data_IF_914600844115
#
_entry.id   IF_914600844115
#
_cell.length_a   1.000
_cell.length_b   1.000
_cell.length_c   1.000
_cell.angle_alpha   90.00
_cell.angle_beta   90.00
_cell.angle_gamma   90.00
#
_symmetry.space_group_name_H-M   'P 1'
#
loop_
_entity.id
_entity.type
_entity.pdbx_description
1 polymer ?
#
# COMPACT_ATOMS: atom_id res chain seq x y z
N UNK A 1 -13.18 -3.34 -8.51
CA UNK A 1 -12.90 -4.39 -7.95
C UNK A 1 -11.34 -4.16 -7.60
N UNK A 2 -10.59 -5.17 -6.49
CA UNK A 2 -9.28 -5.34 -6.67
C UNK A 2 -8.59 -6.24 -7.37
N UNK A 3 -7.22 -5.60 -7.71
CA UNK A 3 -6.25 -6.60 -8.60
C UNK A 3 -5.75 -7.17 -7.43
N UNK A 4 -4.79 -8.36 -7.88
CA UNK A 4 -3.68 -9.03 -6.73
C UNK A 4 -2.68 -7.84 -7.16
N UNK A 5 -2.33 -7.06 -7.77
CA UNK A 5 -1.33 -6.08 -7.75
C UNK A 5 -1.80 -5.16 -6.69
N UNK A 6 -3.05 -4.27 -6.94
CA UNK A 6 -3.53 -3.47 -5.82
C UNK A 6 -3.44 -3.98 -4.26
N UNK A 7 -3.72 -5.28 -4.11
CA UNK A 7 -3.36 -6.00 -3.14
C UNK A 7 -1.86 -6.62 -2.60
N UNK A 8 -0.89 -6.48 -3.38
CA UNK A 8 0.32 -6.70 -3.03
C UNK A 8 0.96 -5.14 -2.32
N UNK A 9 0.58 -4.40 -2.95
CA UNK A 9 0.84 -2.55 -2.53
C UNK A 9 0.19 -2.36 -1.29
N UNK A 10 -1.01 -2.74 -0.73
CA UNK A 10 -1.41 -2.52 -0.05
C UNK A 10 -0.97 -3.51 0.94
N UNK A 11 -0.92 -4.32 0.80
CA UNK A 11 -0.15 -5.38 1.85
C UNK A 11 1.31 -5.18 2.25
N UNK A 12 2.21 -4.29 0.71
CA UNK A 12 3.48 -3.84 1.23
C UNK A 12 3.49 -2.35 1.86
N UNK A 13 2.32 -1.96 1.99
CA UNK A 13 2.57 -0.91 2.60
C UNK A 13 2.46 -1.34 4.60
N UNK A 14 1.39 -2.36 4.18
CA UNK A 14 1.09 -2.66 5.99
C UNK A 14 2.31 -3.53 6.51
N UNK A 15 2.96 -4.10 5.74
CA UNK A 15 3.95 -5.17 5.84
C UNK A 15 5.29 -3.92 6.62
N UNK A 16 5.50 -3.02 5.76
CA UNK A 16 6.36 -1.98 6.07
C UNK A 16 6.31 -0.80 7.22
N UNK A 17 4.94 -0.58 7.41
CA UNK A 17 4.74 0.16 8.42
C UNK A 17 4.60 -0.59 9.92
N UNK A 18 5.16 -1.60 9.99
CA UNK A 18 4.65 -2.97 11.14
C UNK A 18 3.72 -2.48 11.79
N UNK A 19 2.02 -2.30 10.83
CA UNK A 19 1.84 -2.56 10.93
C UNK A 19 0.56 -1.50 11.47
N UNK A 20 1.38 -0.28 11.90
CA UNK A 20 0.76 0.99 12.16
C UNK A 20 0.37 1.69 11.53
N UNK A 21 -0.74 2.50 12.21
CA UNK A 21 -1.85 3.33 11.16
C UNK A 21 -1.51 4.62 10.83
N UNK A 22 -0.26 5.09 11.29
CA UNK A 22 0.39 6.75 11.24
C UNK A 22 1.22 6.39 9.99
N UNK A 23 1.67 5.38 9.99
CA UNK A 23 2.88 5.17 9.18
C UNK A 23 2.65 5.68 7.60
N UNK A 24 3.15 6.57 7.26
CA UNK A 24 3.21 6.22 5.40
C UNK A 24 4.38 7.04 4.92
N UNK A 25 4.55 6.54 3.78
CA UNK A 25 5.42 6.47 2.82
C UNK A 25 5.74 7.50 1.26
N UNK A 26 6.54 7.83 0.89
CA UNK A 26 7.02 8.26 -0.62
C UNK A 26 6.97 7.07 -1.33
N UNK A 27 6.56 7.30 -2.82
CA UNK A 27 6.19 6.60 -3.84
C UNK A 27 7.77 5.73 -3.99
N UNK A 28 8.13 5.95 -4.08
CA UNK A 28 9.91 5.79 -4.14
C UNK A 28 10.02 4.66 -3.28
N UNK A 29 9.60 5.11 -2.03
CA UNK A 29 10.07 4.56 -0.89
C UNK A 29 8.53 3.01 -1.45
N UNK A 30 7.47 3.16 -1.43
CA UNK A 30 7.06 2.08 -1.91
C UNK A 30 7.07 1.04 -2.82
N UNK A 31 7.70 1.27 -4.36
CA UNK A 31 8.49 1.59 -5.11
C UNK A 31 9.46 -0.03 -4.82
N UNK A 32 10.01 0.53 -3.61
CA UNK A 32 11.57 -0.23 -3.18
C UNK A 32 11.05 -1.77 -2.79
N UNK A 33 9.33 -1.88 -2.80
CA UNK A 33 8.95 -3.37 -2.46
C UNK A 33 8.81 -4.34 -3.33
N UNK A 34 9.14 -4.23 -4.90
CA UNK A 34 8.76 -4.62 -5.90
C UNK A 34 9.67 -4.55 -7.18
N UNK A 35 9.65 -4.92 -8.40
CA UNK A 35 11.17 -5.19 -9.31
C UNK A 35 10.42 -3.80 -9.79
N UNK A 36 11.90 -3.19 -10.61
CA UNK A 36 12.07 -1.92 -11.13
C UNK A 36 11.29 -1.75 -12.30
N UNK A 37 10.88 -3.19 -13.66
CA UNK A 37 10.37 -2.94 -14.39
C UNK A 37 8.50 -2.59 -14.17
N UNK A 38 8.39 -2.86 -12.90
CA UNK A 38 7.06 -2.88 -12.37
C UNK A 38 6.65 -1.07 -11.82
N UNK A 39 7.58 -0.66 -11.44
CA UNK A 39 7.50 0.47 -11.08
C UNK A 39 6.21 1.39 -11.63
N UNK A 40 6.11 1.77 -12.65
CA UNK A 40 5.25 2.33 -13.52
C UNK A 40 3.42 1.71 -13.19
N UNK A 41 3.33 0.49 -12.86
CA UNK A 41 2.05 -0.57 -12.59
C UNK A 41 1.85 -0.28 -11.06
N UNK A 42 2.82 -0.09 -10.36
CA UNK A 42 2.70 0.37 -8.57
C UNK A 42 1.96 1.66 -8.20
N UNK A 43 3.01 2.46 -9.28
CA UNK A 43 2.50 3.65 -9.24
C UNK A 43 1.15 4.34 -9.38
N UNK A 44 0.68 3.31 -10.66
CA UNK A 44 -1.02 3.87 -11.09
C UNK A 44 -1.96 3.08 -9.55
N UNK A 45 -1.33 1.65 -9.33
CA UNK A 45 -2.03 0.59 -8.33
C UNK A 45 -2.24 1.88 -7.36
N UNK A 46 -1.20 2.71 -6.72
CA UNK A 46 -1.20 3.32 -5.38
C UNK A 46 -2.40 4.55 -5.59
N UNK A 47 -2.19 5.29 -6.99
CA UNK A 47 -2.94 6.54 -7.44
C UNK A 47 -4.44 5.83 -7.18
N UNK A 48 -4.65 4.66 -7.82
CA UNK A 48 -6.12 4.13 -7.45
C UNK A 48 -6.33 3.85 -6.49
N UNK A 49 -5.31 3.35 -5.81
CA UNK A 49 -6.08 3.01 -3.96
C UNK A 49 -6.23 3.86 -3.29
N UNK A 50 -5.63 4.94 -3.54
CA UNK A 50 -5.60 6.42 -2.94
C UNK A 50 -7.56 7.30 -3.67
N UNK A 51 -7.24 7.14 -4.50
CA UNK A 51 -8.85 7.51 -5.33
C UNK A 51 -10.12 6.78 -4.89
N UNK A 52 -9.70 5.33 -4.58
CA UNK A 52 -10.80 4.45 -4.05
C UNK A 52 -10.97 4.27 -2.06
N UNK A 53 -10.35 5.06 -1.57
CA UNK A 53 -10.05 5.49 -0.04
C UNK A 53 -8.99 4.58 0.61
N UNK A 54 -8.82 3.65 -0.13
CA UNK A 54 -7.66 2.67 0.67
C UNK A 54 -6.69 3.07 1.05
N UNK A 55 -6.01 4.31 0.83
CA UNK A 55 -4.59 5.40 0.77
C UNK A 55 -5.46 6.49 1.31
N UNK A 56 -4.44 7.51 2.13
CA UNK A 56 -4.91 8.84 2.74
C UNK A 56 -3.29 9.30 2.00
N UNK A 57 -3.18 10.32 1.59
CA UNK A 57 -2.11 11.16 1.31
C UNK A 57 -1.44 12.32 2.15
N UNK A 58 -0.48 12.82 2.22
CA UNK A 58 -0.15 13.60 3.35
C UNK A 58 1.40 14.38 2.51
N UNK A 59 0.90 15.71 2.55
CA UNK A 59 2.09 16.53 2.16
C UNK A 59 3.46 16.34 2.72
N UNK A 60 4.46 16.06 2.00
CA UNK A 60 6.03 16.21 2.30
C UNK A 60 6.38 17.28 1.44
N UNK A 61 8.05 17.66 2.57
CA UNK A 61 8.52 18.93 1.19
C UNK A 61 9.60 18.25 0.53
N UNK A 62 9.78 16.80 0.31
CA UNK A 62 10.16 16.29 -0.87
C UNK A 62 8.63 15.90 -2.19
N UNK A 63 7.58 15.80 -2.08
CA UNK A 63 6.84 15.44 -2.33
C UNK A 63 5.24 14.96 -1.84
N UNK A 64 4.48 14.10 -1.66
CA UNK A 64 3.62 13.16 -1.40
C UNK A 64 3.96 11.75 -0.31
N UNK A 65 3.15 11.79 0.34
CA UNK A 65 3.33 10.36 1.18
C UNK A 65 1.79 9.60 1.20
N UNK A 66 1.90 8.40 1.39
CA UNK A 66 0.58 7.55 0.86
C UNK A 66 0.82 6.67 2.12
N UNK A 67 -0.31 6.44 3.25
CA UNK A 67 -0.48 5.62 4.02
C UNK A 67 -2.19 4.89 3.89
N UNK A 68 -1.76 3.82 4.81
CA UNK A 68 -3.30 3.50 4.71
C UNK A 68 -4.40 4.11 5.32
N UNK A 69 -5.62 3.97 4.82
CA UNK A 69 -6.82 4.20 5.66
C UNK A 69 -7.16 3.15 6.59
N UNK A 70 -8.44 3.49 7.91
CA UNK A 70 -8.61 2.22 8.29
C UNK A 70 -8.99 1.12 7.73
N UNK A 71 -10.28 1.34 7.10
CA UNK A 71 -10.54 0.29 5.85
C UNK A 71 -9.73 -0.01 5.12
N UNK A 72 -8.37 0.47 4.53
CA UNK A 72 -7.04 -0.05 3.58
C UNK A 72 -6.39 -1.15 4.49
N UNK A 73 -6.13 -0.39 5.56
CA UNK A 73 -5.31 -1.07 7.03
C UNK A 73 -6.36 -2.59 7.14
N UNK A 74 -7.46 -2.34 7.61
CA UNK A 74 -8.30 -3.34 7.78
C UNK A 74 -8.39 -4.39 6.70
N UNK A 75 -8.08 -4.08 5.20
CA UNK A 75 -8.10 -5.14 4.34
C UNK A 75 -7.21 -5.61 3.61
N UNK A 76 -5.97 -4.93 4.25
CA UNK A 76 -4.31 -5.03 4.53
C UNK A 76 -3.80 -6.40 5.31
N UNK A 77 -4.59 -6.38 6.74
CA UNK A 77 -4.72 -7.41 8.02
C UNK A 77 -5.37 -8.71 7.58
N UNK A 78 -6.86 -8.56 6.85
CA UNK A 78 -7.44 -9.96 6.60
C UNK A 78 -7.13 -10.36 5.18
N UNK A 79 -6.16 -10.01 4.46
CA UNK A 79 -5.01 -10.49 3.36
C UNK A 79 -3.70 -10.86 4.24
N UNK A 80 -3.41 -10.58 5.32
CA UNK A 80 -2.23 -11.19 6.15
C UNK A 80 -3.13 -12.67 6.63
N UNK A 81 -4.11 -12.69 7.36
CA UNK A 81 -4.68 -13.63 7.87
C UNK A 81 -4.94 -14.71 6.96
N UNK A 82 -5.20 -14.64 5.35
CA UNK A 82 -5.06 -15.75 4.35
C UNK A 82 -4.01 -16.51 4.23
N UNK A 83 -3.23 -15.47 3.91
CA UNK A 83 -2.11 -16.40 3.61
C UNK A 83 -1.26 -17.02 4.72
N UNK A 84 -1.71 -16.84 6.15
CA UNK A 84 -1.50 -18.15 7.53
C UNK A 84 -1.84 -18.98 7.35
N UNK A 85 -3.77 -18.92 6.95
CA UNK A 85 -4.39 -20.09 7.01
C UNK A 85 -4.40 -21.11 5.49
N UNK A 86 -3.25 -20.80 4.76
CA UNK A 86 -2.89 -21.44 3.79
C UNK A 86 -1.55 -22.60 4.05
N UNK A 87 -1.08 -22.49 5.42
CA UNK A 87 -0.19 -23.45 5.94
C UNK A 87 -0.41 -24.34 6.51
#
# INVERSE_FOLDING_TARGET
MLTELDKAVLFTIYKRANKSKKAHFSIEFICKGFPTNQHGFIKRSVEKLRKIGLLYIKPHPSGRSYGLTDEGWELARKLEEKCKTKL
#
